data_IF_368742322105
#
_entry.id   IF_368742322105
#
_cell.length_a   1.000
_cell.length_b   1.000
_cell.length_c   1.000
_cell.angle_alpha   90.00
_cell.angle_beta   90.00
_cell.angle_gamma   90.00
#
_symmetry.space_group_name_H-M   'P 1'
#
loop_
_entity.id
_entity.type
_entity.pdbx_description
1 polymer ?
#
# COMPACT_ATOMS: atom_id res chain seq x y z
N UNK A 1 18.25 3.18 -3.74
CA UNK A 1 17.79 4.33 -2.66
C UNK A 1 17.62 3.54 -1.13
N UNK A 2 18.49 3.83 -0.37
CA UNK A 2 18.48 3.45 1.33
C UNK A 2 17.26 3.59 2.34
N UNK A 3 16.73 2.85 2.67
CA UNK A 3 15.65 3.18 3.52
C UNK A 3 16.24 3.52 4.86
N UNK A 4 15.95 4.37 5.74
CA UNK A 4 15.95 4.43 6.92
C UNK A 4 15.58 3.27 7.69
N UNK A 5 16.37 2.53 8.36
CA UNK A 5 16.18 1.30 9.00
C UNK A 5 15.45 1.39 10.87
N UNK A 6 14.14 1.37 10.95
CA UNK A 6 13.20 2.23 11.81
C UNK A 6 13.82 0.73 12.78
N UNK A 7 12.57 1.08 13.83
CA UNK A 7 13.07 -0.01 15.16
C UNK A 7 12.82 -1.33 14.88
N UNK A 8 13.53 -2.17 15.17
CA UNK A 8 13.25 -3.76 14.79
C UNK A 8 12.77 -4.58 15.48
N UNK A 9 11.12 -4.65 14.80
CA UNK A 9 10.70 -5.63 15.41
C UNK A 9 10.68 -7.07 14.70
N UNK A 10 10.75 -7.27 13.65
CA UNK A 10 11.32 -8.49 13.10
C UNK A 10 12.56 -8.73 12.08
N UNK A 11 13.41 -9.20 12.27
CA UNK A 11 14.60 -9.61 11.53
C UNK A 11 14.47 -10.37 10.96
N UNK A 12 15.47 -10.53 9.27
CA UNK A 12 15.47 -12.19 8.92
C UNK A 12 14.43 -12.93 8.80
N UNK A 13 13.29 -12.63 8.86
CA UNK A 13 12.44 -13.54 8.48
C UNK A 13 12.28 -14.65 7.58
N UNK A 14 11.96 -15.63 7.59
CA UNK A 14 12.13 -16.62 6.62
C UNK A 14 11.06 -16.91 5.56
N UNK A 15 10.76 -15.97 4.50
CA UNK A 15 9.05 -16.28 3.63
C UNK A 15 8.85 -17.48 3.34
N UNK A 16 9.26 -18.47 3.55
CA UNK A 16 8.85 -19.80 2.94
C UNK A 16 8.91 -20.73 4.21
N UNK A 17 8.87 -20.20 5.38
CA UNK A 17 8.31 -20.85 6.88
C UNK A 17 7.26 -19.96 7.32
N UNK A 18 6.89 -18.69 7.36
CA UNK A 18 6.57 -17.93 7.93
C UNK A 18 4.75 -17.92 7.41
N UNK A 19 3.49 -17.77 7.40
CA UNK A 19 2.75 -17.97 7.23
C UNK A 19 2.27 -16.51 7.67
N UNK A 20 2.57 -15.96 5.76
CA UNK A 20 2.18 -14.78 5.50
C UNK A 20 1.11 -13.94 6.01
N UNK A 21 -0.31 -14.30 5.63
CA UNK A 21 -1.40 -13.97 5.93
C UNK A 21 -1.64 -13.52 7.58
N UNK A 22 -1.10 -14.47 8.45
CA UNK A 22 -1.14 -14.25 9.73
C UNK A 22 0.18 -13.11 10.52
N UNK A 23 0.95 -13.24 9.83
CA UNK A 23 1.61 -12.34 9.80
C UNK A 23 1.00 -10.58 9.43
N UNK A 24 0.57 -10.61 8.62
CA UNK A 24 -0.41 -9.02 8.30
C UNK A 24 -1.53 -9.29 9.34
N UNK A 25 -2.46 -10.10 9.84
CA UNK A 25 -3.37 -10.17 10.74
C UNK A 25 -2.69 -9.56 12.40
N UNK A 26 -1.29 -10.12 12.28
CA UNK A 26 -1.01 -9.83 13.96
C UNK A 26 -0.30 -7.95 13.87
N UNK A 27 0.04 -7.52 12.69
CA UNK A 27 0.64 -6.29 12.17
C UNK A 27 -1.25 -5.35 12.04
N UNK A 28 -2.01 -5.61 11.35
CA UNK A 28 -3.46 -5.06 11.51
C UNK A 28 -3.93 -4.94 13.53
N UNK A 29 -4.19 -6.36 13.93
CA UNK A 29 -4.45 -6.10 15.48
C UNK A 29 -3.63 -5.68 16.13
N UNK A 30 -2.57 -5.12 15.95
CA UNK A 30 -1.41 -4.30 17.08
C UNK A 30 -1.35 -2.88 15.96
N UNK A 31 -2.34 -2.51 15.37
CA UNK A 31 -2.35 -1.08 14.98
C UNK A 31 -1.02 -0.45 14.42
N UNK A 32 -0.40 -1.34 14.19
CA UNK A 32 1.42 -1.37 13.85
C UNK A 32 1.40 -0.21 12.37
N UNK A 33 1.94 0.36 13.16
CA UNK A 33 2.93 1.84 11.91
C UNK A 33 4.39 1.98 11.94
N UNK A 34 5.09 1.59 10.64
CA UNK A 34 6.36 1.59 10.05
C UNK A 34 6.24 1.01 8.10
N UNK A 35 7.50 0.21 8.34
CA UNK A 35 7.22 -0.54 7.07
C UNK A 35 7.88 -1.60 7.10
N UNK A 36 7.23 -3.30 6.08
CA UNK A 36 8.26 -4.09 6.05
C UNK A 36 9.17 -4.11 4.82
N UNK A 37 10.04 -4.58 4.50
CA UNK A 37 10.61 -5.19 3.48
C UNK A 37 11.08 -6.06 3.17
N UNK A 38 11.19 -6.76 1.92
CA UNK A 38 11.55 -7.65 1.19
C UNK A 38 12.51 -7.98 0.35
N UNK A 39 13.24 -8.96 0.62
CA UNK A 39 14.35 -9.12 -0.31
C UNK A 39 14.16 -10.53 -0.38
N UNK A 40 13.72 -10.49 -1.90
CA UNK A 40 13.22 -11.83 -2.86
C UNK A 40 14.24 -12.09 -3.57
N UNK A 41 14.33 -13.36 -4.09
CA UNK A 41 15.17 -13.50 -5.56
C UNK A 41 14.62 -12.68 -6.59
N UNK A 42 15.51 -11.73 -7.14
CA UNK A 42 15.10 -10.87 -8.29
C UNK A 42 13.95 -9.70 -7.58
N UNK A 43 13.50 -9.43 -6.91
CA UNK A 43 12.69 -8.40 -6.10
C UNK A 43 13.00 -7.91 -4.80
N UNK A 44 13.12 -6.35 -4.97
CA UNK A 44 12.77 -5.82 -3.61
C UNK A 44 12.27 -5.11 -3.37
N UNK A 45 11.35 -5.24 -2.32
CA UNK A 45 9.77 -4.88 -2.03
C UNK A 45 9.99 -4.19 -0.64
N UNK A 46 8.68 -2.67 -0.54
CA UNK A 46 8.91 -2.38 0.70
C UNK A 46 7.17 -2.42 0.98
N UNK A 47 6.41 -2.51 1.96
CA UNK A 47 5.17 -2.47 2.20
C UNK A 47 5.24 -0.86 3.36
N UNK A 48 4.49 -0.07 3.37
CA UNK A 48 4.67 0.82 4.27
C UNK A 48 3.21 0.81 5.00
N UNK A 49 3.38 0.93 6.09
CA UNK A 49 1.95 0.41 7.04
C UNK A 49 1.20 1.39 7.82
N UNK A 50 0.50 2.30 7.92
CA UNK A 50 -0.19 2.65 9.34
C UNK A 50 -1.63 2.32 9.98
N UNK A 51 -1.45 2.46 11.31
CA UNK A 51 -2.41 1.59 11.76
C UNK A 51 -2.49 -0.16 11.60
N UNK A 52 -1.85 -0.34 10.83
CA UNK A 52 -1.68 -1.81 10.53
C UNK A 52 -2.58 -2.18 9.14
N UNK A 53 -2.32 -1.26 8.56
CA UNK A 53 -3.24 -1.62 7.07
C UNK A 53 -1.90 -0.81 5.89
N UNK A 54 -2.16 -1.54 4.51
CA UNK A 54 -1.10 -1.14 3.84
C UNK A 54 -1.32 0.36 3.06
N UNK A 55 -0.56 1.10 3.19
CA UNK A 55 -1.00 2.35 2.69
C UNK A 55 -0.59 3.35 1.23
N UNK A 56 1.07 2.33 1.06
CA UNK A 56 1.47 2.06 -0.06
C UNK A 56 2.28 1.10 -0.54
N UNK A 57 2.97 1.10 -1.56
CA UNK A 57 3.99 -0.07 -1.94
C UNK A 57 5.13 0.16 -2.84
N UNK A 58 6.05 -0.51 -2.81
CA UNK A 58 6.93 -0.09 -3.34
C UNK A 58 7.72 -1.41 -3.93
N UNK A 59 7.97 -1.94 -4.98
CA UNK A 59 9.23 -3.03 -5.54
C UNK A 59 9.30 -3.04 -6.66
N UNK A 60 11.30 -2.78 -7.04
CA UNK A 60 11.97 -2.88 -8.05
C UNK A 60 12.50 -4.60 -8.31
N UNK A 61 12.80 -4.42 -9.23
CA UNK A 61 12.94 -5.69 -10.06
C UNK A 61 14.19 -5.23 -11.46
N UNK A 62 15.14 -6.21 -11.94
CA UNK A 62 15.69 -5.90 -12.89
C UNK A 62 15.52 -4.61 -14.02
N UNK A 63 13.90 -4.95 -14.56
CA UNK A 63 13.77 -4.32 -15.20
C UNK A 63 12.67 -3.40 -15.38
N UNK A 64 12.06 -3.09 -14.27
CA UNK A 64 10.65 -2.69 -14.22
C UNK A 64 10.71 -1.97 -12.52
N UNK A 65 10.11 -0.64 -11.86
CA UNK A 65 9.60 -0.77 -10.50
C UNK A 65 8.21 0.01 -11.05
N UNK A 66 7.30 -0.90 -9.59
CA UNK A 66 6.24 -0.65 -9.73
C UNK A 66 5.76 -0.25 -8.49
N UNK A 67 4.47 0.18 -8.23
CA UNK A 67 4.26 1.17 -7.08
C UNK A 67 2.66 0.74 -6.78
N UNK A 68 2.29 1.12 -5.52
CA UNK A 68 0.98 1.28 -5.04
C UNK A 68 0.14 -0.58 -5.24
N UNK A 69 -1.03 -0.37 -5.75
CA UNK A 69 -1.50 -1.99 -5.42
C UNK A 69 -0.73 -2.83 -6.83
N UNK A 70 -0.15 -2.43 -7.79
CA UNK A 70 0.61 -3.18 -8.50
C UNK A 70 1.98 -4.01 -7.83
N UNK A 71 2.32 -2.73 -6.91
CA UNK A 71 3.82 -3.72 -6.48
C UNK A 71 3.25 -4.58 -5.27
N UNK A 72 2.24 -4.31 -4.51
CA UNK A 72 1.06 -5.24 -3.43
C UNK A 72 1.56 -6.85 -4.02
N UNK A 73 0.76 -6.59 -5.25
CA UNK A 73 0.10 -7.98 -6.28
C UNK A 73 1.67 -8.44 -6.48
N UNK A 74 2.80 -7.85 -7.00
CA UNK A 74 3.93 -8.60 -7.47
C UNK A 74 4.71 -9.24 -5.95
N UNK A 75 4.97 -8.64 -4.85
CA UNK A 75 5.55 -8.60 -4.14
C UNK A 75 4.62 -9.82 -3.51
N UNK A 76 3.24 -10.11 -3.30
CA UNK A 76 2.58 -11.23 -2.41
C UNK A 76 2.70 -11.91 -3.87
N UNK A 77 2.34 -12.50 -4.81
CA UNK A 77 2.63 -13.35 -6.39
C UNK A 77 4.08 -14.38 -5.90
N UNK A 78 5.13 -13.02 -5.56
CA UNK A 78 6.71 -13.99 -5.08
C UNK A 78 6.64 -14.60 -3.82
N UNK A 79 5.85 -14.12 -3.12
CA UNK A 79 5.64 -14.68 -1.92
C UNK A 79 4.94 -16.21 -1.91
N UNK A 80 3.76 -16.05 -2.49
CA UNK A 80 3.29 -17.61 -2.50
C UNK A 80 4.06 -18.57 -3.51
N UNK A 81 5.40 -18.40 -4.68
CA UNK A 81 6.09 -19.43 -5.02
C UNK A 81 6.89 -19.81 -3.80
N UNK A 82 6.91 -21.22 -3.08
CA UNK A 82 8.14 -21.37 -1.99
C UNK A 82 9.20 -21.29 -2.85
N UNK A 83 9.76 -21.46 -4.21
CA UNK A 83 11.04 -21.53 -4.83
C UNK A 83 11.48 -19.94 -4.59
N UNK A 84 10.68 -19.20 -4.33
CA UNK A 84 11.08 -17.78 -4.50
C UNK A 84 11.18 -17.15 -2.98
N UNK A 85 11.78 -17.96 -1.99
CA UNK A 85 11.82 -17.40 -0.32
C UNK A 85 13.28 -16.71 -0.26
N UNK A 86 13.05 -16.10 0.40
CA UNK A 86 13.94 -14.53 0.49
C UNK A 86 13.58 -14.13 1.92
N UNK A 87 14.10 -13.04 2.23
CA UNK A 87 13.60 -12.44 3.49
C UNK A 87 13.13 -10.94 3.49
N UNK A 88 12.24 -11.30 5.34
CA UNK A 88 11.57 -10.07 5.57
C UNK A 88 12.17 -9.77 6.52
N UNK A 89 11.60 -8.46 6.54
CA UNK A 89 12.47 -7.57 7.82
C UNK A 89 11.06 -6.76 8.43
N UNK A 90 10.53 -6.16 9.39
CA UNK A 90 9.57 -4.80 10.01
C UNK A 90 10.32 -4.29 10.89
N UNK A 91 9.78 -2.93 10.30
CA UNK A 91 10.62 -1.63 11.00
C UNK A 91 9.45 -1.03 11.26
N UNK A 92 9.23 -0.43 12.61
CA UNK A 92 8.49 0.00 13.55
C UNK A 92 9.18 1.80 13.49
N UNK A 93 7.89 2.36 13.12
CA UNK A 93 8.54 4.15 12.43
C UNK A 93 7.26 4.51 12.64
N UNK A 94 7.89 6.04 13.11
CA UNK A 94 6.35 7.09 13.19
C UNK A 94 5.84 7.72 12.18
N UNK A 95 4.49 7.49 11.63
CA UNK A 95 3.61 7.40 10.31
C UNK A 95 4.10 8.65 9.68
N UNK A 96 4.14 9.74 10.49
CA UNK A 96 4.75 10.83 9.86
C UNK A 96 5.98 10.87 8.85
N UNK A 97 6.91 9.53 9.11
CA UNK A 97 8.45 9.08 8.66
C UNK A 97 7.60 8.40 7.67
N UNK A 98 6.60 7.73 7.78
CA UNK A 98 6.58 6.55 6.69
C UNK A 98 6.13 6.94 5.67
N UNK A 99 5.02 8.17 5.79
CA UNK A 99 4.48 8.75 4.56
C UNK A 99 5.68 9.44 4.15
N UNK A 100 6.58 9.97 4.46
CA UNK A 100 7.74 10.74 3.44
C UNK A 100 8.61 9.66 3.13
N UNK A 101 8.99 8.35 3.39
CA UNK A 101 9.36 7.54 3.05
C UNK A 101 8.85 6.92 1.90
N UNK A 102 7.78 6.90 1.96
CA UNK A 102 6.52 6.05 0.92
C UNK A 102 6.69 6.98 -0.68
N UNK A 103 7.16 8.10 -0.01
CA UNK A 103 6.71 9.06 -1.61
C UNK A 103 7.97 9.13 -1.99
N UNK A 104 9.09 8.66 -1.45
CA UNK A 104 10.78 8.98 -1.76
C UNK A 104 10.78 7.65 -3.15
N UNK A 105 10.14 6.82 -3.25
CA UNK A 105 10.10 5.91 -4.06
C UNK A 105 9.40 6.78 -5.87
N UNK A 106 9.05 7.82 -6.04
CA UNK A 106 8.60 8.06 -6.98
C UNK A 106 9.07 9.35 -7.06
N UNK A 107 10.31 9.80 -6.58
CA UNK A 107 11.53 10.43 -6.73
C UNK A 107 11.93 9.87 -7.97
N UNK A 108 12.93 11.45 -8.77
CA UNK A 108 13.66 11.21 -9.95
C UNK A 108 15.10 11.34 -9.64
N UNK A 109 16.21 10.49 -9.87
CA UNK A 109 17.66 11.04 -9.31
C UNK A 109 18.18 12.08 -9.93
N UNK A 110 18.64 13.41 -9.55
CA UNK A 110 18.82 14.30 -10.39
C UNK A 110 20.89 14.37 -10.27
N UNK A 111 20.92 14.25 -8.76
CA UNK A 111 22.36 13.99 -8.79
C UNK A 111 22.28 12.87 -8.24
N UNK A 112 23.73 12.08 -8.31
CA UNK A 112 23.99 9.95 -8.01
C UNK A 112 25.63 10.22 -7.40
N UNK A 113 25.78 9.56 -6.48
CA UNK A 113 26.91 9.13 -6.23
C UNK A 113 27.76 10.26 -5.56
N UNK A 114 27.67 11.50 -5.58
CA UNK A 114 28.26 12.85 -5.23
C UNK A 114 29.22 12.15 -3.95
N UNK A 115 30.54 12.61 -3.75
CA UNK A 115 31.51 11.92 -2.41
C UNK A 115 31.75 13.55 -1.78
N UNK A 116 31.45 13.35 -0.76
CA UNK A 116 31.98 14.72 0.30
C UNK A 116 33.54 14.85 -0.05
N UNK A 117 34.57 14.22 -0.51
CA UNK A 117 35.74 14.36 -1.05
C UNK A 117 35.83 15.94 -2.13
N UNK A 118 34.61 16.12 -2.53
CA UNK A 118 34.31 16.43 -4.08
C UNK A 118 33.17 17.77 -3.56
N UNK A 119 32.63 17.50 -2.99
CA UNK A 119 31.34 18.91 -2.61
C UNK A 119 30.71 18.52 -1.39
N UNK A 120 31.22 19.66 -0.53
CA UNK A 120 30.64 19.69 0.98
C UNK A 120 29.00 19.63 0.97
N UNK A 121 28.35 19.49 2.10
CA UNK A 121 27.27 19.42 2.45
C UNK A 121 26.35 20.92 2.34
N UNK A 122 27.29 21.93 3.01
CA UNK A 122 26.86 23.25 2.56
C UNK A 122 26.80 23.56 1.46
N UNK A 123 27.24 23.38 0.34
CA UNK A 123 27.84 23.51 -0.45
C UNK A 123 26.70 22.41 -1.92
N UNK A 124 26.62 21.81 -1.38
CA UNK A 124 25.53 21.34 -2.59
C UNK A 124 23.74 21.81 -1.71
N UNK A 125 23.83 21.60 -0.77
CA UNK A 125 22.55 22.91 -0.03
C UNK A 125 22.18 24.04 -0.75
N UNK A 126 23.56 25.15 -0.57
CA UNK A 126 23.24 26.00 -0.96
C UNK A 126 22.87 26.00 -3.21
N UNK A 127 23.66 25.10 -3.21
CA UNK A 127 23.20 24.63 -5.20
C UNK A 127 21.77 24.78 -4.97
N UNK A 128 21.20 23.42 -4.14
CA UNK A 128 19.79 23.20 -4.45
C UNK A 128 18.76 24.58 -4.08
N UNK A 129 19.23 25.15 -2.48
CA UNK A 129 18.54 26.75 -2.78
C UNK A 129 18.97 27.91 -3.70
N UNK A 130 19.79 27.94 -4.47
CA UNK A 130 19.90 28.76 -5.64
C UNK A 130 18.62 28.07 -6.80
N UNK A 131 18.68 26.95 -6.86
CA UNK A 131 17.87 26.18 -7.85
C UNK A 131 16.20 26.05 -7.17
N UNK A 132 15.83 26.61 -6.28
CA UNK A 132 14.61 26.49 -5.92
C UNK A 132 14.08 24.57 -5.79
N UNK A 133 15.05 23.86 -5.56
CA UNK A 133 14.79 22.64 -6.01
C UNK A 133 13.59 21.65 -4.54
N UNK A 134 12.73 21.11 -5.38
CA UNK A 134 11.63 20.19 -4.10
C UNK A 134 12.13 18.53 -4.45
N UNK A 135 12.07 18.13 -3.52
CA UNK A 135 13.05 16.43 -3.13
C UNK A 135 13.09 16.84 -1.72
N UNK A 136 14.58 15.41 -1.80
CA UNK A 136 15.23 15.13 -0.94
C UNK A 136 16.66 15.31 -1.32
N UNK A 137 17.74 15.21 -0.50
CA UNK A 137 18.97 14.79 -0.18
C UNK A 137 19.15 13.34 0.50
N UNK A 138 19.45 12.62 0.13
CA UNK A 138 19.88 10.94 0.55
C UNK A 138 21.46 11.48 0.86
N UNK A 139 22.41 10.85 2.55
CA UNK A 139 23.19 11.30 2.72
C UNK A 139 23.54 9.58 3.47
N UNK A 140 24.67 9.12 2.58
CA UNK A 140 25.11 7.89 3.17
C UNK A 140 26.20 7.90 3.13
N UNK A 141 26.24 6.69 5.12
CA UNK A 141 27.77 6.23 5.04
C UNK A 141 28.27 4.90 3.82
N UNK A 142 29.46 5.56 3.84
CA UNK A 142 30.21 4.05 2.65
C UNK A 142 29.52 2.83 3.08
N UNK A 143 29.62 2.16 4.28
CA UNK A 143 28.95 1.20 5.05
C UNK A 143 27.49 0.88 5.19
N UNK A 144 26.82 2.29 4.27
CA UNK A 144 25.20 2.17 4.58
C UNK A 144 24.73 2.06 6.31
N UNK A 145 25.71 2.09 7.27
CA UNK A 145 24.76 1.82 8.39
C UNK A 145 24.26 3.28 9.27
N UNK A 146 24.78 4.43 8.81
CA UNK A 146 24.09 5.60 8.61
C UNK A 146 23.58 6.25 7.74
N UNK A 147 22.21 6.64 7.66
CA UNK A 147 21.53 7.31 6.34
C UNK A 147 20.57 8.55 6.98
N UNK A 148 20.92 9.56 5.90
CA UNK A 148 19.95 10.73 6.49
C UNK A 148 19.38 10.98 5.43
N UNK A 149 18.36 11.36 5.53
CA UNK A 149 17.24 12.25 4.18
C UNK A 149 17.34 13.30 4.57
N UNK A 150 17.27 14.37 3.90
CA UNK A 150 17.02 16.11 4.04
C UNK A 150 15.56 16.24 3.27
N UNK A 151 14.63 16.71 3.83
CA UNK A 151 13.66 17.17 2.91
C UNK A 151 13.43 18.12 2.68
N UNK A 152 13.30 19.16 1.75
CA UNK A 152 13.80 20.53 0.75
C UNK A 152 12.58 20.73 -0.24
N UNK A 153 12.15 21.97 0.24
CA UNK A 153 10.81 22.59 -0.10
C UNK A 153 11.80 24.15 -1.15
N UNK A 154 11.51 24.29 -2.30
CA UNK A 154 11.81 25.66 -2.71
C UNK A 154 13.61 25.41 -2.64
N UNK A 155 14.15 24.72 -2.51
CA UNK A 155 15.68 24.47 -1.78
C UNK A 155 15.96 24.99 -0.37
N UNK A 156 14.75 25.19 0.69
CA UNK A 156 14.57 25.40 1.63
C UNK A 156 14.45 24.24 2.24
N UNK A 157 15.86 23.45 3.35
CA UNK A 157 15.52 22.20 4.22
C UNK A 157 13.96 22.84 5.23
N UNK A 158 13.07 21.38 5.24
CA UNK A 158 11.93 21.32 6.10
C UNK A 158 11.79 20.46 7.07
N UNK A 159 12.66 19.61 6.61
CA UNK A 159 13.27 18.24 7.50
C UNK A 159 14.33 17.56 7.25
N UNK A 160 14.65 16.50 8.53
CA UNK A 160 15.88 15.92 8.33
C UNK A 160 14.95 14.55 9.40
N UNK A 161 15.58 12.86 8.86
CA UNK A 161 15.77 12.08 9.31
C UNK A 161 16.91 10.90 9.45
N UNK A 162 17.16 11.11 10.49
CA UNK A 162 18.92 10.47 10.75
C UNK A 162 18.15 9.00 11.22
N UNK A 163 19.08 7.71 10.14
CA UNK A 163 18.80 6.51 10.89
C UNK A 163 20.11 6.28 11.14
N UNK A 164 20.22 5.86 12.13
CA UNK A 164 21.92 5.02 12.97
C UNK A 164 21.47 3.17 13.38
N UNK A 165 22.29 2.58 13.82
CA UNK A 165 22.46 1.70 13.95
C UNK A 165 21.23 1.40 15.23
N UNK A 166 21.50 2.20 16.16
CA UNK A 166 20.59 1.89 17.62
C UNK A 166 19.48 3.01 17.55
N UNK A 167 19.13 4.04 16.57
CA UNK A 167 18.16 4.60 16.54
C UNK A 167 17.70 5.55 15.52
N UNK A 168 16.44 5.69 14.89
CA UNK A 168 15.78 6.89 13.83
C UNK A 168 15.03 7.58 14.84
N UNK A 169 15.36 8.69 14.69
CA UNK A 169 14.94 10.45 14.55
C UNK A 169 14.22 11.07 13.71
N UNK A 170 13.43 12.18 13.48
CA UNK A 170 13.13 13.01 13.11
C UNK A 170 13.77 14.22 14.08
N UNK A 171 14.70 14.55 13.21
CA UNK A 171 15.40 16.09 13.37
C UNK A 171 15.26 16.92 13.17
N UNK A 172 15.26 18.17 13.60
CA UNK A 172 15.73 19.43 12.64
C UNK A 172 16.73 19.17 12.21
N UNK A 173 16.49 19.93 10.31
CA UNK A 173 17.62 19.74 9.47
C UNK A 173 19.02 20.22 9.79
N UNK A 174 19.11 21.41 10.68
CA UNK A 174 20.72 21.41 11.30
C UNK A 174 20.68 21.09 12.14
N UNK A 175 20.55 19.72 12.47
CA UNK A 175 20.98 18.57 13.99
C UNK A 175 22.48 18.47 13.51
N UNK A 176 23.70 19.06 14.62
CA UNK A 176 24.64 18.87 14.66
C UNK A 176 25.52 17.70 14.29
N UNK A 177 24.63 16.64 14.31
CA UNK A 177 24.82 14.88 14.40
C UNK A 177 24.99 14.82 12.85
N UNK A 178 24.19 15.20 11.91
CA UNK A 178 24.07 15.29 10.04
C UNK A 178 25.42 16.23 10.09
N UNK A 179 25.83 17.29 10.59
CA UNK A 179 26.96 17.94 10.18
C UNK A 179 27.96 17.14 10.63
N UNK A 180 28.13 16.81 11.82
CA UNK A 180 29.14 15.41 12.50
C UNK A 180 29.87 14.33 11.41
N UNK A 181 28.88 13.75 11.19
CA UNK A 181 29.08 12.52 10.53
C UNK A 181 29.15 13.12 8.81
N UNK A 182 28.80 14.03 7.78
CA UNK A 182 29.46 14.10 6.54
C UNK A 182 30.77 14.97 6.85
N UNK A 183 31.29 15.34 8.26
CA UNK A 183 32.36 15.75 8.54
C UNK A 183 33.31 14.93 8.59
N UNK A 184 33.13 13.79 9.70
CA UNK A 184 33.94 12.76 10.29
C UNK A 184 34.62 11.31 9.54
N UNK A 185 33.07 11.50 8.22
CA UNK A 185 33.04 10.09 7.72
C UNK A 185 32.91 10.31 6.10
N UNK A 186 33.14 9.52 5.48
CA UNK A 186 33.18 9.69 3.73
C UNK A 186 31.70 9.03 3.34
N UNK A 187 30.77 9.89 3.15
CA UNK A 187 29.67 9.48 2.83
C UNK A 187 29.46 10.48 1.29
N UNK A 188 28.36 9.40 0.62
CA UNK A 188 27.94 9.74 -0.78
C UNK A 188 26.08 10.55 -0.25
N UNK A 189 26.44 11.25 -1.38
CA UNK A 189 25.13 12.29 -1.90
C UNK A 189 24.35 11.91 -2.85
N UNK A 190 22.99 11.67 -2.63
CA UNK A 190 22.02 11.33 -4.09
C UNK A 190 21.03 12.39 -3.69
N UNK A 191 20.68 13.15 -4.68
CA UNK A 191 19.44 14.34 -5.17
C UNK A 191 18.46 13.43 -5.49
N UNK A 192 17.28 14.24 -5.16
CA UNK A 192 16.06 13.30 -6.00
C UNK A 192 14.73 14.11 -5.55
N UNK A 193 14.93 14.43 -7.13
CA UNK A 193 13.72 15.57 -7.14
C UNK A 193 11.89 14.75 -7.19
N UNK A 194 11.22 15.53 -6.12
CA UNK A 194 9.91 14.49 -5.53
C UNK A 194 8.82 14.90 -6.76
N UNK A 195 8.36 13.35 -7.00
CA UNK A 195 7.12 13.48 -7.89
C UNK A 195 5.73 14.09 -6.89
N UNK A 196 5.70 15.77 -7.38
CA UNK A 196 5.17 16.37 -6.54
C UNK A 196 3.37 15.73 -6.35
N UNK A 197 3.44 14.94 -5.04
CA UNK A 197 1.62 14.77 -4.82
C UNK A 197 1.95 14.45 -2.90
N UNK A 198 1.83 15.25 -2.35
CA UNK A 198 1.53 15.08 -0.47
C UNK A 198 -0.07 15.26 -0.03
N UNK A 199 -0.54 13.83 -0.85
CA UNK A 199 -1.89 13.97 -0.54
C UNK A 199 -1.65 13.02 0.95
N UNK A 200 -2.45 14.12 2.11
CA UNK A 200 -2.62 13.00 3.53
C UNK A 200 -3.26 11.72 3.66
N UNK A 201 -4.11 11.78 2.63
CA UNK A 201 -5.49 10.36 2.26
C UNK A 201 -4.74 9.27 1.58
N UNK A 202 -3.76 8.77 2.18
CA UNK A 202 -3.44 7.86 1.40
C UNK A 202 -4.87 6.24 1.55
N UNK A 203 -5.35 5.67 0.44
CA UNK A 203 -6.46 4.86 0.55
C UNK A 203 -5.16 3.73 0.99
N UNK A 204 -5.96 2.55 1.33
CA UNK A 204 -6.08 1.24 2.22
C UNK A 204 -6.01 0.49 0.63
N UNK A 205 -4.71 0.13 0.45
CA UNK A 205 -4.37 -1.59 -0.70
C UNK A 205 -4.68 -2.28 -0.09
N UNK A 206 -5.13 -3.06 -1.26
CA UNK A 206 -6.14 -4.27 -0.45
C UNK A 206 -5.27 -5.84 -0.80
N UNK A 207 -4.83 -6.41 0.13
CA UNK A 207 -4.22 -7.83 0.10
C UNK A 207 -5.25 -8.79 -0.91
N UNK A 208 -4.84 -9.79 -1.30
CA UNK A 208 -5.72 -11.08 -2.13
C UNK A 208 -5.85 -11.70 -0.67
N UNK A 209 -5.25 -11.72 0.63
CA UNK A 209 -5.34 -12.35 1.95
C UNK A 209 -6.90 -11.22 2.37
N UNK A 210 -7.44 -10.56 2.35
CA UNK A 210 -8.42 -9.21 2.20
C UNK A 210 -9.52 -9.45 1.88
N UNK A 211 -9.01 -9.87 0.94
CA UNK A 211 -10.12 -10.53 -0.37
C UNK A 211 -10.90 -11.52 0.23
N UNK A 212 -10.55 -12.54 0.71
CA UNK A 212 -11.36 -13.83 1.35
C UNK A 212 -12.27 -13.74 1.98
N UNK A 213 -11.49 -12.39 2.92
CA UNK A 213 -12.93 -11.93 4.29
C UNK A 213 -14.02 -11.70 3.64
N UNK A 214 -13.27 -10.08 2.59
CA UNK A 214 -14.38 -9.25 1.91
C UNK A 214 -15.09 -9.62 1.20
N UNK A 215 -15.04 -11.02 0.59
CA UNK A 215 -16.17 -12.01 -0.24
C UNK A 215 -16.95 -12.62 0.42
N UNK A 216 -16.71 -13.14 1.89
CA UNK A 216 -17.94 -13.79 3.21
C UNK A 216 -19.16 -12.52 3.47
N UNK A 217 -18.88 -11.00 3.22
CA UNK A 217 -19.37 -10.17 3.33
C UNK A 217 -20.34 -9.65 2.10
N UNK A 218 -19.49 -9.63 0.76
CA UNK A 218 -20.38 -9.71 -0.14
C UNK A 218 -21.59 -10.71 -0.65
N UNK A 219 -20.69 -11.86 -1.22
CA UNK A 219 -21.80 -12.88 -0.79
C UNK A 219 -23.38 -13.13 -0.35
N UNK A 220 -22.85 -12.67 1.10
CA UNK A 220 -24.05 -12.41 2.15
C UNK A 220 -25.11 -11.84 1.71
N UNK A 221 -24.47 -10.39 1.03
CA UNK A 221 -25.33 -9.27 0.29
C UNK A 221 -25.79 -9.99 -0.67
N UNK A 222 -24.74 -10.75 -1.35
CA UNK A 222 -25.28 -10.96 -3.34
C UNK A 222 -26.91 -11.99 -2.99
N UNK A 223 -26.64 -13.07 -2.29
CA UNK A 223 -27.70 -13.70 -1.90
C UNK A 223 -29.08 -12.88 -1.31
N UNK A 224 -28.88 -11.70 -0.43
CA UNK A 224 -30.05 -11.20 0.17
C UNK A 224 -30.58 -10.75 -0.60
N UNK A 225 -30.13 -10.18 -1.99
CA UNK A 225 -30.75 -9.47 -2.88
C UNK A 225 -30.85 -10.49 -4.21
N UNK A 226 -31.07 -11.79 -4.16
CA UNK A 226 -31.13 -12.77 -5.18
C UNK A 226 -32.56 -13.57 -4.72
N UNK A 227 -32.75 -13.21 -2.86
CA UNK A 227 -33.82 -13.39 -2.44
C UNK A 227 -35.26 -12.95 -3.03
N UNK A 228 -34.75 -11.59 -2.54
CA UNK A 228 -35.79 -10.28 -3.18
C UNK A 228 -36.82 -10.98 -4.67
N UNK A 229 -36.01 -11.74 -5.37
CA UNK A 229 -36.72 -12.28 -6.94
C UNK A 229 -36.54 -13.73 -7.32
N UNK A 230 -36.96 -14.28 -8.58
CA UNK A 230 -36.39 -15.68 -8.95
C UNK A 230 -34.94 -15.83 -9.02
N UNK A 231 -34.04 -16.36 -8.53
CA UNK A 231 -33.19 -16.81 -9.32
C UNK A 231 -32.38 -17.16 -10.27
N UNK A 232 -33.22 -17.38 -10.95
CA UNK A 232 -32.76 -17.34 -12.78
C UNK A 232 -32.74 -16.22 -13.21
N UNK A 233 -33.84 -15.24 -13.09
CA UNK A 233 -33.98 -13.83 -12.79
C UNK A 233 -32.80 -12.91 -12.54
N UNK A 234 -32.39 -12.84 -10.99
CA UNK A 234 -31.66 -12.89 -10.62
C UNK A 234 -30.13 -12.80 -11.49
N UNK A 235 -29.65 -14.14 -11.75
CA UNK A 235 -28.74 -14.85 -12.22
C UNK A 235 -28.16 -14.00 -13.67
N UNK A 236 -29.21 -13.81 -14.09
CA UNK A 236 -29.37 -13.16 -15.92
C UNK A 236 -28.80 -11.78 -15.49
N UNK A 237 -29.66 -11.15 -15.17
CA UNK A 237 -29.82 -9.74 -14.69
C UNK A 237 -28.12 -9.11 -14.02
N UNK A 238 -27.90 -10.03 -13.29
CA UNK A 238 -26.48 -9.66 -12.05
C UNK A 238 -25.30 -9.69 -13.06
N UNK A 239 -25.26 -11.12 -13.85
CA UNK A 239 -24.04 -11.64 -14.66
C UNK A 239 -24.47 -10.66 -15.75
N UNK A 240 -25.25 -9.91 -16.52
CA UNK A 240 -25.45 -8.98 -17.04
C UNK A 240 -24.73 -7.56 -17.23
N UNK A 241 -25.03 -7.21 -15.94
CA UNK A 241 -24.65 -6.08 -15.11
C UNK A 241 -22.91 -5.90 -15.03
N UNK A 242 -22.58 -7.41 -14.59
CA UNK A 242 -21.21 -7.36 -14.34
C UNK A 242 -20.64 -7.61 -15.85
N UNK A 243 -20.58 -8.10 -16.86
CA UNK A 243 -20.69 -8.03 -18.86
C UNK A 243 -20.59 -5.98 -18.63
N UNK A 244 -21.36 -5.40 -18.33
CA UNK A 244 -21.66 -3.84 -18.73
C UNK A 244 -20.93 -3.04 -17.93
N UNK A 245 -20.12 -3.47 -16.61
CA UNK A 245 -19.10 -2.60 -16.28
C UNK A 245 -17.54 -3.39 -15.90
N UNK A 246 -17.46 -4.66 -16.56
CA UNK A 246 -16.36 -4.79 -17.36
C UNK A 246 -14.97 -4.14 -17.73
N UNK A 247 -15.66 -3.09 -18.37
CA UNK A 247 -14.86 -2.18 -19.02
C UNK A 247 -14.67 -1.06 -18.00
N UNK A 248 -14.96 -0.87 -16.97
CA UNK A 248 -14.48 -0.06 -16.32
C UNK A 248 -14.01 -0.91 -15.08
N UNK A 249 -14.09 -1.94 -14.54
CA UNK A 249 -14.09 -3.01 -13.72
C UNK A 249 -13.68 -4.58 -14.49
N UNK A 250 -12.52 -4.49 -14.83
CA UNK A 250 -12.18 -5.96 -15.68
C UNK A 250 -12.00 -6.90 -14.95
N UNK A 251 -11.70 -7.03 -14.09
CA UNK A 251 -12.16 -8.21 -12.31
C UNK A 251 -13.81 -8.84 -12.49
N UNK A 252 -14.45 -8.40 -13.40
CA UNK A 252 -15.70 -8.39 -13.51
C UNK A 252 -16.35 -9.14 -14.77
N UNK A 253 -15.08 -9.24 -15.67
CA UNK A 253 -15.34 -10.15 -16.59
C UNK A 253 -15.30 -11.51 -16.57
N UNK A 254 -16.19 -11.99 -16.98
CA UNK A 254 -16.99 -13.49 -16.74
C UNK A 254 -15.94 -14.33 -17.42
N UNK A 255 -15.03 -14.08 -18.56
CA UNK A 255 -14.49 -14.16 -19.24
C UNK A 255 -13.04 -14.67 -18.72
N UNK A 256 -12.51 -13.35 -17.74
CA UNK A 256 -11.17 -13.03 -17.25
C UNK A 256 -11.72 -14.58 -16.22
N UNK A 257 -12.40 -14.73 -15.55
CA UNK A 257 -12.91 -15.94 -14.33
C UNK A 257 -12.58 -15.32 -12.91
N UNK A 258 -12.14 -14.36 -12.71
CA UNK A 258 -11.81 -13.77 -11.75
C UNK A 258 -12.35 -13.47 -10.44
N UNK A 259 -13.65 -13.00 -10.92
CA UNK A 259 -14.92 -13.37 -9.57
C UNK A 259 -16.04 -13.71 -10.37
N UNK A 260 -16.67 -15.11 -9.20
CA UNK A 260 -17.22 -15.52 -10.10
C UNK A 260 -18.21 -15.93 -8.91
N UNK A 261 -19.66 -15.83 -8.70
CA UNK A 261 -20.80 -15.77 -8.35
C UNK A 261 -21.76 -16.94 -8.76
N UNK A 262 -21.77 -18.42 -7.83
CA UNK A 262 -22.67 -19.36 -8.10
C UNK A 262 -23.09 -20.18 -6.88
N UNK A 263 -24.39 -20.77 -6.94
CA UNK A 263 -24.66 -21.45 -5.47
C UNK A 263 -24.30 -20.96 -4.56
N UNK A 264 -24.55 -19.33 -4.45
CA UNK A 264 -24.55 -18.60 -3.04
C UNK A 264 -23.28 -18.30 -2.16
N UNK A 265 -22.24 -18.47 -3.34
CA UNK A 265 -21.15 -18.31 -2.91
C UNK A 265 -20.01 -17.35 -4.23
N UNK A 266 -19.20 -16.63 -3.63
CA UNK A 266 -18.20 -16.18 -4.22
C UNK A 266 -17.11 -16.29 -4.32
N UNK A 267 -16.59 -16.29 -5.43
CA UNK A 267 -14.66 -16.82 -5.13
C UNK A 267 -14.37 -15.41 -5.85
N UNK A 268 -13.20 -15.56 -5.52
CA UNK A 268 -11.73 -14.75 -6.28
C UNK A 268 -10.94 -14.82 -6.90
N UNK A 269 -10.75 -15.52 -7.65
CA UNK A 269 -8.86 -15.60 -8.48
C UNK A 269 -8.70 -14.70 -8.75
N UNK A 270 -7.75 -13.50 -8.44
CA UNK A 270 -6.93 -12.79 -9.36
C UNK A 270 -5.94 -11.68 -8.47
N UNK A 271 -5.59 -10.69 -9.40
CA UNK A 271 -4.66 -10.05 -8.16
C UNK A 271 -5.59 -8.81 -7.46
N UNK A 272 -5.59 -8.32 -6.59
CA UNK A 272 -6.52 -7.38 -5.82
C UNK A 272 -6.65 -6.11 -6.24
N UNK A 273 -7.75 -5.38 -6.49
CA UNK A 273 -7.89 -4.54 -7.30
C UNK A 273 -8.31 -3.47 -5.78
N UNK A 274 -8.09 -1.79 -5.34
CA UNK A 274 -8.45 -1.08 -4.66
C UNK A 274 -10.24 -1.12 -5.34
N UNK A 275 -10.40 -1.16 -6.48
CA UNK A 275 -12.28 -0.60 -6.84
C UNK A 275 -12.40 -2.05 -6.75
N UNK A 276 -12.40 -3.00 -5.99
CA UNK A 276 -12.85 -4.10 -5.88
C UNK A 276 -14.47 -4.19 -5.22
N UNK A 277 -14.50 -3.51 -4.07
CA UNK A 277 -15.59 -3.17 -3.28
C UNK A 277 -16.47 -2.04 -4.09
N UNK A 278 -16.06 -0.92 -4.81
CA UNK A 278 -16.48 -0.09 -5.31
C UNK A 278 -17.46 -0.98 -6.93
N UNK A 279 -16.94 -1.68 -7.40
CA UNK A 279 -17.24 -2.51 -8.88
C UNK A 279 -18.49 -3.86 -8.01
N UNK A 280 -18.40 -4.12 -7.14
CA UNK A 280 -19.35 -4.96 -6.90
C UNK A 280 -20.28 -4.42 -6.27
N UNK A 281 -20.69 -3.15 -5.40
CA UNK A 281 -21.58 -2.53 -4.77
C UNK A 281 -22.25 -1.48 -6.41
N UNK A 282 -21.36 -0.90 -7.01
CA UNK A 282 -22.07 -0.25 -8.26
C UNK A 282 -23.12 -1.41 -9.20
N UNK A 283 -21.92 -2.42 -9.63
CA UNK A 283 -22.96 -3.83 -10.07
C UNK A 283 -24.50 -3.93 -9.24
N UNK A 284 -24.24 -4.19 -7.77
CA UNK A 284 -25.48 -4.45 -7.36
C UNK A 284 -26.33 -3.92 -7.36
N UNK A 285 -25.86 -2.27 -7.28
CA UNK A 285 -26.74 -1.19 -7.22
C UNK A 285 -27.60 -1.09 -8.66
N UNK A 286 -26.79 -1.56 -9.69
CA UNK A 286 -27.96 -1.22 -10.96
C UNK A 286 -28.20 -2.63 -11.58
N UNK A 287 -28.12 -4.14 -10.61
CA UNK A 287 -29.20 -5.35 -10.56
C UNK A 287 -30.20 -4.58 -10.23
N UNK A 288 -30.30 -4.02 -8.42
CA UNK A 288 -31.46 -3.92 -8.09
C UNK A 288 -32.54 -2.98 -8.42
N UNK A 289 -31.85 -1.75 -8.91
CA UNK A 289 -32.40 -0.70 -10.14
C UNK A 289 -33.17 -1.68 -11.24
N UNK A 290 -32.48 -2.41 -11.92
CA UNK A 290 -33.04 -3.73 -12.98
C UNK A 290 -33.99 -4.40 -12.67
N UNK A 291 -34.29 -4.53 -11.36
CA UNK A 291 -35.00 -5.58 -10.88
C UNK A 291 -36.39 -4.97 -10.15
N UNK A 292 -36.09 -3.48 -9.89
CA UNK A 292 -37.08 -3.47 -9.14
C UNK A 292 -36.90 -3.59 -7.79
N UNK A 293 -35.66 -3.69 -6.98
CA UNK A 293 -35.16 -4.15 -5.47
C UNK A 293 -35.06 -3.00 -4.99
N UNK A 294 -35.97 -2.15 -4.43
CA UNK A 294 -35.57 -1.27 -3.44
C UNK A 294 -34.10 -1.74 -2.32
N UNK A 295 -33.54 -0.65 -2.44
CA UNK A 295 -32.34 -1.32 -1.07
C UNK A 295 -32.65 -0.99 0.06
N UNK A 296 -33.72 -0.29 0.73
CA UNK A 296 -34.40 -0.52 1.71
C UNK A 296 -35.62 -1.57 2.44
N UNK A 297 -36.16 -2.50 1.13
CA UNK A 297 -36.53 -3.25 1.13
C UNK A 297 -36.00 -4.84 1.96
N UNK A 298 -34.75 -4.56 1.33
CA UNK A 298 -33.66 -5.55 1.66
C UNK A 298 -33.22 -5.86 3.09
N UNK A 299 -34.27 -6.49 4.13
CA UNK A 299 -34.23 -6.70 5.54
C UNK A 299 -33.12 -6.87 6.18
N UNK A 300 -32.78 -7.90 5.50
CA UNK A 300 -31.83 -8.30 5.65
C UNK A 300 -30.12 -7.47 5.78
N UNK A 301 -30.31 -6.27 5.24
CA UNK A 301 -29.12 -5.14 4.95
C UNK A 301 -28.46 -4.97 6.14
N UNK A 302 -29.16 -4.45 7.27
CA UNK A 302 -28.73 -4.27 8.59
C UNK A 302 -28.38 -5.01 9.81
N UNK A 303 -29.37 -6.29 9.22
CA UNK A 303 -28.25 -7.82 10.01
C UNK A 303 -27.16 -8.23 9.07
N UNK A 304 -26.74 -8.04 8.08
CA UNK A 304 -25.72 -8.27 7.84
C UNK A 304 -24.60 -7.14 7.79
N UNK A 305 -25.02 -5.89 8.03
CA UNK A 305 -24.23 -4.57 8.85
C UNK A 305 -23.12 -4.95 9.77
N UNK A 306 -24.78 -5.37 10.85
CA UNK A 306 -24.21 -5.85 12.07
C UNK A 306 -23.39 -6.85 12.26
N UNK A 307 -23.53 -8.27 11.63
CA UNK A 307 -22.71 -9.47 11.28
C UNK A 307 -21.49 -9.13 11.31
N UNK A 308 -21.18 -8.21 10.51
CA UNK A 308 -19.98 -8.11 9.47
C UNK A 308 -19.45 -6.70 10.29
N UNK A 309 -19.91 -6.16 10.57
CA UNK A 309 -19.07 -4.83 11.55
C UNK A 309 -17.47 -4.83 11.43
N UNK A 310 -17.27 -5.81 12.08
CA UNK A 310 -15.77 -5.69 12.03
C UNK A 310 -15.15 -5.92 10.65
N UNK A 311 -15.09 -6.64 10.17
CA UNK A 311 -14.67 -6.52 8.48
C UNK A 311 -15.13 -5.19 8.02
N UNK A 312 -16.34 -4.51 7.66
CA UNK A 312 -16.31 -3.76 7.23
C UNK A 312 -16.12 -2.35 7.75
N UNK A 313 -15.77 -2.50 8.70
CA UNK A 313 -15.13 -1.29 9.71
C UNK A 313 -13.34 -1.52 9.33
N UNK A 314 -12.62 -2.66 9.47
CA UNK A 314 -11.34 -2.95 9.02
C UNK A 314 -10.92 -2.47 7.58
N UNK A 315 -11.95 -2.69 6.52
CA UNK A 315 -11.71 -2.38 5.09
C UNK A 315 -12.84 -1.19 4.37
N UNK A 316 -12.98 -0.67 5.31
CA UNK A 316 -13.27 0.79 5.22
C UNK A 316 -14.65 0.96 3.87
N UNK A 317 -15.36 -0.40 3.65
CA UNK A 317 -16.66 -0.19 2.53
C UNK A 317 -17.44 0.16 2.79
N UNK A 318 -18.29 1.04 3.90
CA UNK A 318 -19.10 1.43 4.54
C UNK A 318 -20.26 2.04 3.95
N UNK A 319 -19.20 2.82 2.76
CA UNK A 319 -19.86 4.07 1.74
C UNK A 319 -20.46 3.49 0.67
N UNK A 320 -20.08 2.16 0.13
CA UNK A 320 -20.52 1.37 -0.62
C UNK A 320 -22.16 0.29 -0.33
N UNK A 321 -21.75 0.33 0.91
CA UNK A 321 -22.87 -0.65 1.92
C UNK A 321 -24.01 0.59 1.50
N UNK A 322 -23.60 1.63 2.32
CA UNK A 322 -24.89 2.80 2.25
C UNK A 322 -25.35 2.85 0.93
N UNK A 323 -24.48 2.70 0.09
CA UNK A 323 -25.17 3.70 -1.20
C UNK A 323 -26.18 2.48 -1.52
N UNK A 324 -26.04 0.86 -1.36
CA UNK A 324 -27.27 -0.04 -1.84
C UNK A 324 -27.92 0.24 -0.82
N UNK A 325 -28.06 0.37 0.04
CA UNK A 325 -29.55 0.78 0.87
C UNK A 325 -30.29 2.13 0.85
N UNK A 326 -29.79 3.02 0.44
CA UNK A 326 -30.05 4.60 -0.27
C UNK A 326 -30.97 4.24 -1.76
N UNK A 327 -30.28 3.53 -2.53
CA UNK A 327 -30.80 3.31 -3.92
C UNK A 327 -31.74 2.48 -4.02
#
# INVERSE_FOLDING_TARGET
MTIPRGKIVYENLDSSIINFAELLSNLNATEFTGYMQFNLPGLDGIFYLENGKITDAFCENADNKQMGQDAVNEIIAKIKVKENSGKINVFEMPGDIVKLLANLGKGEIVYQDLSNDFSSLENLLTKLKNEGHNGYLEISTDDKKTTALIFLQQGEPVKSIMSTPEHVASKPVQSQDIIDVTSKTKVTFNVYKAALSLSDSREHLITVYEINEILEVWAAIINAIEKQTDPKTFTKVFKQTLIDKADEYPFLDPFATEFQYADAKASFEGDATKDFNKGLAESLQITMSNLGIPGATVKEFQNIKNQFADIINKYSFNNELNKLITS
#
